data_IF_058349877947
#
_entry.id   IF_058349877947
#
_cell.length_a   1.000
_cell.length_b   1.000
_cell.length_c   1.000
_cell.angle_alpha   90.00
_cell.angle_beta   90.00
_cell.angle_gamma   90.00
#
_symmetry.space_group_name_H-M   'P 1'
#
loop_
_entity.id
_entity.type
_entity.pdbx_description
1 polymer ?
#
# COMPACT_ATOMS: atom_id res chain seq x y z
N UNK A 1 24.56 -15.34 -40.15
CA UNK A 1 23.01 -14.95 -39.90
C UNK A 1 22.48 -15.80 -38.57
N UNK A 2 23.18 -16.74 -37.89
CA UNK A 2 22.29 -17.03 -36.30
C UNK A 2 22.64 -16.09 -35.35
N UNK A 3 23.39 -15.46 -34.93
CA UNK A 3 23.89 -14.60 -34.14
C UNK A 3 23.01 -13.46 -33.68
N UNK A 4 22.41 -12.46 -34.97
CA UNK A 4 21.68 -11.78 -34.84
C UNK A 4 20.14 -12.29 -34.69
N UNK A 5 19.42 -12.87 -34.98
CA UNK A 5 18.37 -14.06 -34.78
C UNK A 5 18.29 -14.36 -33.29
N UNK A 6 19.25 -14.50 -33.12
CA UNK A 6 19.77 -15.25 -31.18
C UNK A 6 19.32 -14.42 -30.71
N UNK A 7 19.99 -13.22 -30.94
CA UNK A 7 20.27 -11.83 -30.04
C UNK A 7 18.61 -11.01 -29.87
N UNK A 8 18.23 -11.00 -31.48
CA UNK A 8 16.60 -10.50 -31.46
C UNK A 8 15.75 -11.81 -30.50
N UNK A 9 15.98 -12.75 -30.60
CA UNK A 9 14.72 -13.91 -29.81
C UNK A 9 14.91 -13.42 -27.98
N UNK A 10 16.46 -12.99 -28.00
CA UNK A 10 16.63 -13.26 -26.54
C UNK A 10 16.04 -11.46 -25.78
N UNK A 11 16.23 -10.72 -26.70
CA UNK A 11 16.26 -9.56 -26.41
C UNK A 11 14.13 -9.72 -26.52
N UNK A 12 13.02 -10.05 -27.34
CA UNK A 12 11.90 -10.40 -27.43
C UNK A 12 11.76 -11.59 -26.23
N UNK A 13 12.44 -12.63 -26.11
CA UNK A 13 12.19 -13.29 -24.42
C UNK A 13 11.70 -12.41 -23.06
N UNK A 14 13.06 -11.88 -23.45
CA UNK A 14 13.83 -10.60 -21.99
C UNK A 14 12.42 -9.34 -22.01
N UNK A 15 11.66 -9.26 -23.10
CA UNK A 15 10.39 -8.21 -22.65
C UNK A 15 9.44 -9.45 -22.47
N UNK A 16 9.18 -10.55 -22.98
CA UNK A 16 8.18 -11.28 -22.86
C UNK A 16 8.10 -11.82 -20.76
N UNK A 17 9.55 -11.81 -20.69
CA UNK A 17 9.91 -11.81 -19.35
C UNK A 17 9.50 -10.64 -18.24
N UNK A 18 9.99 -9.40 -18.85
CA UNK A 18 9.51 -8.25 -18.57
C UNK A 18 7.59 -7.78 -18.51
N UNK A 19 7.26 -8.48 -19.23
CA UNK A 19 5.85 -8.87 -19.49
C UNK A 19 5.09 -9.90 -18.82
N UNK A 20 6.37 -10.56 -17.87
CA UNK A 20 5.78 -11.56 -16.43
C UNK A 20 6.20 -10.53 -15.61
N UNK A 21 5.83 -9.14 -15.43
CA UNK A 21 5.05 -8.53 -14.20
C UNK A 21 3.73 -9.70 -14.28
N UNK A 22 4.82 -9.94 -12.74
CA UNK A 22 3.08 -10.48 -12.04
C UNK A 22 1.82 -9.68 -12.47
N UNK A 23 1.04 -9.67 -12.99
CA UNK A 23 -0.06 -8.99 -13.16
C UNK A 23 -0.09 -7.29 -11.97
N UNK A 24 0.48 -6.46 -12.44
CA UNK A 24 0.49 -5.78 -11.27
C UNK A 24 -1.36 -5.32 -10.51
N UNK A 25 -2.22 -5.61 -11.23
CA UNK A 25 -3.32 -6.00 -11.27
C UNK A 25 -3.37 -7.12 -9.60
N UNK A 26 -2.90 -8.40 -9.95
CA UNK A 26 -3.16 -9.44 -9.09
C UNK A 26 -2.23 -9.37 -8.05
N UNK A 27 -0.84 -7.76 -8.14
CA UNK A 27 -0.54 -7.98 -6.90
C UNK A 27 -0.84 -6.61 -6.15
N UNK A 28 -1.66 -5.74 -7.11
CA UNK A 28 -2.46 -4.76 -6.07
C UNK A 28 -3.62 -5.55 -5.79
N UNK A 29 -3.94 -6.61 -5.75
CA UNK A 29 -5.81 -6.91 -5.47
C UNK A 29 -4.71 -7.94 -4.43
N UNK A 30 -3.51 -8.32 -3.92
CA UNK A 30 -3.23 -9.11 -2.79
C UNK A 30 -2.78 -8.31 -1.92
N UNK A 31 -2.22 -7.10 -2.06
CA UNK A 31 -1.75 -6.28 -1.51
C UNK A 31 -3.09 -5.23 -0.67
N UNK A 32 -4.37 -5.29 -1.42
CA UNK A 32 -5.85 -4.83 -0.95
C UNK A 32 -6.24 -5.87 -0.14
N UNK A 33 -6.25 -7.40 -0.59
CA UNK A 33 -6.50 -8.25 0.41
C UNK A 33 -6.32 -8.12 1.72
N UNK A 34 -4.51 -8.22 1.83
CA UNK A 34 -3.60 -8.32 2.98
C UNK A 34 -4.19 -7.16 3.69
N UNK A 35 -3.95 -5.85 3.71
CA UNK A 35 -4.42 -4.43 4.05
C UNK A 35 -5.73 -4.41 4.81
N UNK A 36 -6.77 -4.80 3.91
CA UNK A 36 -8.53 -5.03 4.44
C UNK A 36 -8.51 -5.73 4.99
N UNK A 37 -8.01 -7.18 5.19
CA UNK A 37 -7.88 -8.29 6.43
C UNK A 37 -7.07 -7.71 7.58
N UNK A 38 -6.09 -7.39 7.77
CA UNK A 38 -5.41 -6.46 8.66
C UNK A 38 -6.27 -5.18 9.38
N UNK A 39 -6.57 -4.28 8.63
CA UNK A 39 -7.58 -3.37 9.09
C UNK A 39 -8.84 -3.61 9.80
N UNK A 40 -9.16 -4.92 9.23
CA UNK A 40 -10.28 -5.22 9.82
C UNK A 40 -10.26 -6.71 10.72
N UNK A 41 -9.28 -7.02 11.02
CA UNK A 41 -8.81 -7.94 12.36
C UNK A 41 -9.33 -7.91 13.78
N UNK A 42 -9.46 -6.08 13.95
CA UNK A 42 -9.77 -5.69 15.45
C UNK A 42 -11.34 -6.04 15.45
N UNK A 43 -12.04 -6.40 14.13
CA UNK A 43 -13.63 -6.37 14.65
C UNK A 43 -13.49 -8.19 15.39
N UNK A 44 -12.77 -8.94 14.73
CA UNK A 44 -13.68 -10.06 14.77
C UNK A 44 -12.43 -11.00 16.21
N UNK A 45 -11.84 -10.22 16.76
CA UNK A 45 -11.00 -10.89 17.82
C UNK A 45 -11.58 -11.75 18.81
N UNK A 46 -13.00 -11.70 18.72
CA UNK A 46 -13.39 -12.77 20.13
C UNK A 46 -13.65 -14.08 19.27
N UNK A 47 -13.30 -14.52 18.13
CA UNK A 47 -13.47 -15.83 17.28
C UNK A 47 -12.38 -16.58 16.97
N UNK A 48 -11.27 -15.99 17.09
CA UNK A 48 -9.88 -16.39 17.13
C UNK A 48 -8.88 -16.73 18.13
N UNK A 49 -9.50 -17.99 18.54
CA UNK A 49 -8.27 -19.02 19.33
C UNK A 49 -7.36 -19.56 18.67
N UNK A 50 -7.27 -19.73 17.83
CA UNK A 50 -6.29 -20.30 16.90
C UNK A 50 -4.69 -19.63 17.47
N UNK A 51 -3.88 -20.01 18.34
CA UNK A 51 -2.64 -19.23 18.29
C UNK A 51 -1.00 -18.83 17.37
N UNK A 52 -1.75 -19.03 16.53
CA UNK A 52 -0.76 -19.43 14.92
C UNK A 52 -1.01 -17.85 14.76
N UNK A 53 -1.88 -17.15 13.99
CA UNK A 53 -1.83 -15.71 14.21
C UNK A 53 -1.15 -14.91 15.17
N UNK A 54 -0.12 -13.96 14.94
CA UNK A 54 0.08 -13.25 15.92
C UNK A 54 -1.23 -11.61 15.43
N UNK A 55 -1.68 -11.51 16.69
CA UNK A 55 -2.72 -10.76 17.22
C UNK A 55 -1.23 -9.21 16.21
N UNK A 56 -2.00 -8.52 15.56
CA UNK A 56 -1.29 -7.13 15.07
C UNK A 56 -1.44 -6.35 15.57
N UNK A 57 -0.18 -5.14 16.22
CA UNK A 57 -0.52 -4.77 16.83
C UNK A 57 -1.31 -3.26 16.48
N UNK A 58 -1.30 -2.29 17.61
CA UNK A 58 -2.24 -1.09 17.39
C UNK A 58 -1.37 -0.40 16.26
N UNK A 59 -0.17 -0.21 16.58
CA UNK A 59 0.56 0.69 15.04
C UNK A 59 0.16 -0.41 13.58
N UNK A 60 0.34 -1.52 13.72
CA UNK A 60 -0.02 -2.27 11.94
C UNK A 60 -1.53 -2.48 12.07
N UNK A 61 -2.35 -1.80 12.60
CA UNK A 61 -3.69 -2.13 12.26
C UNK A 61 -3.99 -0.15 11.90
N UNK A 62 -3.27 0.44 12.22
CA UNK A 62 -3.21 1.79 11.86
C UNK A 62 -2.77 1.81 10.87
N UNK A 63 -1.58 1.35 10.23
CA UNK A 63 -0.65 1.46 9.30
C UNK A 63 -1.28 0.92 7.81
N UNK A 64 -2.30 -0.59 8.24
CA UNK A 64 -3.26 -1.27 7.28
C UNK A 64 -4.62 -0.04 6.76
N UNK A 65 -5.21 0.53 7.86
CA UNK A 65 -5.81 1.92 7.52
C UNK A 65 -5.38 2.80 6.91
N UNK A 66 -4.26 3.52 7.25
CA UNK A 66 -3.73 4.57 6.42
C UNK A 66 -3.18 3.99 5.17
N UNK A 67 -2.69 2.94 4.54
CA UNK A 67 -2.72 2.52 3.27
C UNK A 67 -4.16 2.06 2.92
N UNK A 68 -5.00 1.60 3.75
CA UNK A 68 -6.91 1.47 2.64
C UNK A 68 -7.19 2.61 2.18
N UNK A 69 -7.06 4.25 3.44
CA UNK A 69 -7.63 5.41 2.72
C UNK A 69 -6.83 6.11 1.59
N UNK A 70 -5.48 5.18 1.73
CA UNK A 70 -4.75 5.89 -0.02
C UNK A 70 -5.15 4.94 -0.87
N UNK A 71 -5.30 3.81 -0.55
CA UNK A 71 -6.12 2.59 -1.92
C UNK A 71 -7.32 3.31 -2.47
N UNK A 72 -8.38 3.60 -1.42
CA UNK A 72 -9.39 3.67 -1.32
C UNK A 72 -9.60 5.49 -2.61
N UNK A 73 -8.10 6.14 -2.59
CA UNK A 73 -8.15 7.39 -3.06
C UNK A 73 -7.33 7.90 -4.16
N UNK A 74 -6.99 6.08 -4.88
CA UNK A 74 -6.32 6.18 -5.65
C UNK A 74 -4.81 6.13 -5.50
N UNK A 75 -4.80 5.76 -4.59
CA UNK A 75 -2.97 5.85 -4.33
C UNK A 75 -2.30 6.83 -3.74
N UNK A 76 -3.25 8.19 -3.77
CA UNK A 76 -2.58 9.69 -3.60
C UNK A 76 -3.42 10.17 -2.79
N UNK A 77 -3.29 11.05 -1.75
CA UNK A 77 -4.39 12.16 -1.11
C UNK A 77 -3.55 13.05 -0.06
N UNK A 78 -4.05 14.48 -0.13
CA UNK A 78 -3.30 15.65 -0.04
C UNK A 78 -3.17 15.37 1.71
N UNK A 79 -1.89 15.67 2.12
CA UNK A 79 -1.62 15.49 3.81
C UNK A 79 -2.55 16.26 4.95
N UNK A 80 -3.36 17.25 4.19
CA UNK A 80 -4.26 17.48 5.63
C UNK A 80 -5.29 16.63 5.44
N UNK A 81 -6.07 16.27 4.49
CA UNK A 81 -7.15 15.09 4.51
C UNK A 81 -6.79 13.75 4.90
N UNK A 82 -5.62 13.19 4.57
CA UNK A 82 -5.05 12.14 5.33
C UNK A 82 -4.97 11.88 6.53
N UNK A 83 -4.56 13.50 7.08
CA UNK A 83 -4.35 13.22 8.67
C UNK A 83 -5.93 13.49 9.56
N UNK A 84 -6.54 14.11 8.46
CA UNK A 84 -8.26 14.10 9.19
C UNK A 84 -8.59 12.79 9.77
N UNK A 85 -8.17 12.10 8.35
CA UNK A 85 -8.99 11.02 7.97
C UNK A 85 -8.17 9.48 9.07
N UNK A 86 -6.54 10.19 9.46
CA UNK A 86 -6.48 9.27 10.18
C UNK A 86 -6.19 8.85 11.21
N UNK A 87 -6.76 10.66 11.94
CA UNK A 87 -6.92 10.89 13.62
C UNK A 87 -8.56 10.60 13.68
N UNK A 88 -9.67 10.64 12.51
CA UNK A 88 -10.86 9.41 12.42
C UNK A 88 -10.79 8.43 12.96
N UNK A 89 -9.84 7.50 12.45
CA UNK A 89 -10.08 6.58 12.31
C UNK A 89 -9.25 5.75 13.36
N UNK A 90 -8.28 6.53 14.32
CA UNK A 90 -7.53 6.08 15.71
C UNK A 90 -8.96 6.42 16.51
N UNK A 91 -9.60 8.02 16.56
CA UNK A 91 -10.72 8.16 17.41
C UNK A 91 -12.01 6.86 17.31
N UNK A 92 -12.09 6.56 16.48
CA UNK A 92 -12.91 5.49 15.98
C UNK A 92 -13.00 4.09 16.90
N UNK A 93 -11.66 4.18 17.04
CA UNK A 93 -11.02 2.78 17.14
C UNK A 93 -10.62 3.10 19.31
N UNK A 94 -10.64 4.16 19.73
CA UNK A 94 -10.28 4.65 21.31
C UNK A 94 -9.01 4.83 21.21
N UNK A 95 -8.13 5.20 20.06
CA UNK A 95 -6.88 5.59 20.19
C UNK A 95 -6.38 6.83 20.59
N UNK A 96 -5.31 6.83 20.66
CA UNK A 96 -4.75 8.94 20.55
C UNK A 96 -4.66 9.13 19.14
N UNK A 97 -4.90 10.40 18.89
CA UNK A 97 -4.81 11.10 17.67
C UNK A 97 -2.77 10.76 17.19
N UNK A 98 -1.83 10.83 18.43
CA UNK A 98 -0.71 10.49 18.30
C UNK A 98 -0.08 9.40 17.79
N UNK A 99 -0.96 8.15 17.98
CA UNK A 99 -0.49 6.89 17.57
C UNK A 99 -1.11 6.64 15.98
N UNK A 100 -1.94 7.31 15.33
CA UNK A 100 -2.23 7.37 13.78
C UNK A 100 -1.31 8.05 12.89
N UNK A 101 -0.83 9.41 13.48
CA UNK A 101 0.21 9.61 13.26
C UNK A 101 1.35 9.49 12.94
N UNK A 102 1.73 9.17 14.20
CA UNK A 102 3.00 8.09 14.28
C UNK A 102 2.92 6.68 13.39
N UNK A 103 2.45 6.54 13.17
CA UNK A 103 1.71 5.11 12.12
C UNK A 103 2.09 5.87 10.50
N UNK A 104 1.80 6.89 10.51
CA UNK A 104 2.43 7.46 8.98
C UNK A 104 3.35 7.95 9.03
N UNK A 105 4.24 8.58 9.92
CA UNK A 105 5.90 8.32 9.93
C UNK A 105 6.25 7.01 9.43
N UNK A 106 5.83 6.23 10.76
CA UNK A 106 6.67 4.74 10.03
C UNK A 106 6.27 3.91 8.56
N UNK A 107 5.22 4.58 8.16
CA UNK A 107 4.99 3.97 6.58
C UNK A 107 6.28 4.82 5.93
N UNK A 108 6.61 6.04 5.57
CA UNK A 108 7.19 7.28 5.58
C UNK A 108 8.82 6.42 5.93
N UNK A 109 9.12 5.85 7.00
CA UNK A 109 10.78 5.82 7.04
C UNK A 109 10.44 4.43 6.64
N UNK A 110 9.66 3.78 6.54
CA UNK A 110 9.99 2.67 5.49
C UNK A 110 9.61 2.32 4.44
N UNK A 111 9.50 3.25 3.69
CA UNK A 111 9.03 3.97 1.89
C UNK A 111 7.87 3.23 1.34
N UNK A 112 7.11 2.84 2.33
CA UNK A 112 5.74 2.18 1.75
C UNK A 112 5.05 3.64 1.44
N UNK A 113 5.03 4.77 1.67
CA UNK A 113 4.82 5.93 1.80
C UNK A 113 5.41 7.09 1.23
N UNK A 114 5.36 8.25 0.46
CA UNK A 114 5.86 9.17 0.42
C UNK A 114 5.37 10.11 0.25
N UNK A 115 5.94 11.30 0.74
CA UNK A 115 5.55 12.89 0.92
C UNK A 115 6.37 13.56 -0.71
N UNK A 116 5.13 13.86 -1.41
CA UNK A 116 5.61 14.61 -2.70
C UNK A 116 5.56 16.63 -2.38
N UNK A 117 6.97 16.56 -2.06
CA UNK A 117 6.86 17.91 -1.53
C UNK A 117 6.79 18.91 -2.42
N UNK A 118 6.90 18.47 -3.88
CA UNK A 118 6.74 19.04 -4.83
C UNK A 118 5.33 19.51 -5.54
N UNK A 119 4.47 19.33 -5.14
CA UNK A 119 2.77 19.72 -5.47
C UNK A 119 2.16 20.54 -4.20
N UNK A 120 0.87 21.26 -4.37
CA UNK A 120 0.35 21.87 -3.64
C UNK A 120 -0.74 21.20 -2.79
N UNK A 121 0.01 21.31 -1.73
CA UNK A 121 -1.17 20.95 -0.18
C UNK A 121 0.03 19.37 -0.24
N UNK A 122 1.20 19.23 -0.58
CA UNK A 122 1.89 18.62 -0.24
C UNK A 122 1.78 16.70 0.34
N UNK A 123 0.64 16.21 -1.36
CA UNK A 123 0.32 15.05 -1.11
C UNK A 123 0.82 13.97 -0.81
N UNK A 124 0.49 12.62 -0.28
CA UNK A 124 0.88 11.44 0.48
C UNK A 124 0.91 10.18 -0.58
N UNK A 125 1.29 9.55 -0.97
CA UNK A 125 1.69 8.83 -2.56
C UNK A 125 1.76 7.06 -1.15
N UNK A 126 1.33 6.40 -2.32
CA UNK A 126 1.81 4.72 -1.95
C UNK A 126 1.99 4.36 -3.40
N UNK A 127 3.16 4.20 -3.65
CA UNK A 127 3.45 3.87 -5.11
C UNK A 127 3.15 2.35 -4.98
N UNK A 128 2.62 1.57 -4.52
CA UNK A 128 2.23 0.05 -4.94
C UNK A 128 0.80 0.53 -4.89
N UNK A 129 -0.21 1.25 -5.69
CA UNK A 129 -0.73 1.48 -5.95
C UNK A 129 -1.28 2.77 -6.86
N UNK A 130 -0.21 3.21 -7.69
CA UNK A 130 -0.03 4.12 -8.52
C UNK A 130 0.32 3.72 -9.78
N UNK A 131 -1.00 3.73 -10.44
CA UNK A 131 -1.33 3.30 -11.82
C UNK A 131 -0.54 3.53 -12.67
N UNK A 132 0.60 2.91 -12.93
CA UNK A 132 1.63 3.31 -13.70
C UNK A 132 0.60 3.30 -15.56
N UNK A 133 0.39 4.65 -16.06
CA UNK A 133 0.14 5.03 -16.66
C UNK A 133 1.16 4.56 -18.00
N UNK A 134 1.26 3.45 -18.53
CA UNK A 134 1.76 2.70 -19.57
C UNK A 134 1.35 3.29 -20.52
N UNK A 135 2.07 4.65 -21.16
CA UNK A 135 1.79 5.40 -22.68
C UNK A 135 1.96 4.39 -23.61
N UNK A 136 1.16 4.25 -24.57
CA UNK A 136 1.34 3.33 -25.76
C UNK A 136 2.24 3.40 -26.59
#
# INVERSE_FOLDING_TARGET
>A
ADAISTLEQLLNDHQNISLFEFDIDIVNEINSILVDGVAETMEKNDMYKDKSIPISSQQTILCANILQILHDAGGELPLAELKEKIVQAAREKGWKDSNGINSLYILVANSLVAFDHSQKGCPVTADMWKVVDVEP
#
